data_IF_036933115111
#
_entry.id   IF_036933115111
#
_cell.length_a   1.000
_cell.length_b   1.000
_cell.length_c   1.000
_cell.angle_alpha   90.00
_cell.angle_beta   90.00
_cell.angle_gamma   90.00
#
_symmetry.space_group_name_H-M   'P 1'
#
loop_
_entity.id
_entity.type
_entity.pdbx_description
1 polymer ?
#
# COMPACT_ATOMS: atom_id res chain seq x y z
N UNK A 1 8.18 -0.18 -0.42
CA UNK A 1 8.44 -1.42 -1.44
C UNK A 1 6.90 -1.22 -2.25
N UNK A 2 7.55 -1.36 -3.41
CA UNK A 2 6.51 -1.59 -4.61
C UNK A 2 6.68 -2.83 -5.57
N UNK A 3 5.94 -4.35 -5.62
CA UNK A 3 6.21 -5.45 -6.13
C UNK A 3 6.07 -5.24 -7.33
N UNK A 4 6.46 -6.27 -8.47
CA UNK A 4 6.21 -6.50 -9.69
C UNK A 4 4.86 -5.92 -10.21
N UNK A 5 4.71 -5.50 -11.46
CA UNK A 5 3.45 -5.31 -11.86
C UNK A 5 2.35 -4.91 -10.90
N UNK A 6 2.45 -4.37 -10.18
CA UNK A 6 1.58 -3.19 -8.72
C UNK A 6 1.13 -2.23 -9.33
N UNK A 7 0.21 -1.69 -9.55
CA UNK A 7 -0.91 -0.60 -10.18
C UNK A 7 -1.02 0.10 -9.32
N UNK A 8 -0.30 1.68 -9.74
CA UNK A 8 -1.19 2.85 -8.13
C UNK A 8 -1.67 3.54 -9.39
N UNK A 9 -3.10 4.00 -9.13
CA UNK A 9 -3.99 4.96 -9.30
C UNK A 9 -3.62 6.67 -9.31
N UNK A 10 -4.24 7.31 -10.03
CA UNK A 10 -3.71 8.17 -10.12
C UNK A 10 -4.30 9.18 -8.35
N UNK A 11 -3.52 10.16 -7.87
CA UNK A 11 -3.40 10.83 -6.46
C UNK A 11 -3.46 9.64 -5.93
N UNK A 12 -2.92 8.85 -5.59
CA UNK A 12 -2.52 7.99 -4.37
C UNK A 12 -1.38 8.45 -3.70
N UNK A 13 -1.54 8.26 -2.28
CA UNK A 13 -0.63 8.57 -0.99
C UNK A 13 -0.73 7.48 -0.54
N UNK A 14 0.55 6.74 -0.29
CA UNK A 14 0.53 5.78 0.96
C UNK A 14 1.96 6.28 1.98
N UNK A 15 1.73 6.49 3.00
CA UNK A 15 2.54 6.78 4.00
C UNK A 15 1.89 5.82 5.38
N UNK A 16 3.13 5.52 5.73
CA UNK A 16 3.15 4.37 7.12
C UNK A 16 2.78 5.25 8.56
N UNK A 17 2.84 6.65 8.09
CA UNK A 17 2.59 7.80 9.32
C UNK A 17 1.56 7.63 9.82
N UNK A 18 1.39 7.55 11.31
CA UNK A 18 0.50 7.24 12.47
C UNK A 18 0.10 6.00 12.28
N UNK A 19 0.38 5.02 12.11
CA UNK A 19 0.11 3.70 11.71
C UNK A 19 0.70 2.71 12.50
N UNK A 20 0.05 1.45 12.55
CA UNK A 20 1.21 0.40 13.47
C UNK A 20 2.47 0.08 12.70
N UNK A 21 3.21 -0.06 13.33
CA UNK A 21 4.31 -0.92 12.28
C UNK A 21 4.06 -2.07 11.66
N UNK A 22 3.30 -3.00 12.16
CA UNK A 22 1.97 -4.13 11.32
C UNK A 22 1.03 -3.88 11.17
N UNK A 23 0.07 -3.46 9.49
CA UNK A 23 -0.88 -3.29 9.26
C UNK A 23 -1.46 -4.24 7.80
N UNK A 24 -2.80 -4.80 7.84
CA UNK A 24 -2.75 -5.52 6.69
C UNK A 24 -3.94 -4.31 6.09
N UNK A 25 -3.71 -3.94 4.70
CA UNK A 25 -4.29 -3.26 4.05
C UNK A 25 -5.92 -3.80 3.78
N UNK A 26 -6.81 -3.09 3.17
CA UNK A 26 -7.93 -3.71 2.62
C UNK A 26 -7.65 -4.70 1.24
N UNK A 27 -8.28 -6.40 1.41
CA UNK A 27 -7.95 -7.22 0.21
C UNK A 27 -6.99 -7.32 -0.30
N UNK A 28 -5.66 -7.31 1.01
CA UNK A 28 -4.32 -7.79 0.49
C UNK A 28 -4.00 -6.76 -0.44
N UNK A 29 -4.61 -5.58 -0.67
CA UNK A 29 -3.67 -5.13 -1.37
C UNK A 29 -2.36 -4.03 -1.60
N UNK A 30 -2.29 -3.60 0.06
CA UNK A 30 -0.90 -3.19 0.47
C UNK A 30 -0.91 -3.81 2.06
N UNK A 31 0.54 -3.84 2.92
CA UNK A 31 0.63 -4.40 3.88
C UNK A 31 1.82 -2.90 4.38
N UNK A 32 1.73 -2.69 6.10
CA UNK A 32 2.55 -2.26 6.51
C UNK A 32 3.24 -3.43 7.12
N UNK A 33 4.78 -3.44 6.93
CA UNK A 33 5.48 -4.33 7.87
C UNK A 33 6.87 -3.33 8.10
N UNK A 34 7.00 -3.49 9.15
CA UNK A 34 8.00 -2.69 9.80
C UNK A 34 8.01 -1.02 9.89
N UNK A 35 6.47 -0.80 9.78
CA UNK A 35 6.91 0.87 9.58
C UNK A 35 7.00 0.95 7.81
N UNK A 36 7.25 -0.14 6.94
CA UNK A 36 7.18 0.40 5.62
C UNK A 36 6.50 0.27 4.63
N UNK A 37 5.41 0.62 3.70
CA UNK A 37 4.52 -0.48 3.16
C UNK A 37 4.98 -0.91 2.09
N UNK A 38 4.42 -1.79 2.11
CA UNK A 38 4.41 -2.88 0.68
C UNK A 38 3.20 -3.30 -0.08
N UNK A 39 3.64 -2.87 -1.19
CA UNK A 39 2.22 -3.58 -2.41
C UNK A 39 2.41 -4.48 -3.29
N UNK A 40 1.96 -5.47 -2.82
CA UNK A 40 2.34 -6.68 -3.28
C UNK A 40 2.21 -7.10 -4.96
N UNK A 41 2.70 -8.21 -5.54
CA UNK A 41 2.52 -8.50 -6.78
C UNK A 41 1.20 -8.68 -7.73
N UNK A 42 0.81 -7.84 -8.91
CA UNK A 42 0.04 -7.40 -9.50
C UNK A 42 -1.18 -6.68 -8.80
N UNK A 43 -0.94 -6.42 -7.35
CA UNK A 43 -1.62 -5.49 -6.76
C UNK A 43 -2.14 -4.47 -7.45
N UNK A 44 -3.77 -3.54 -7.18
CA UNK A 44 -4.20 -2.36 -7.60
C UNK A 44 -4.62 -1.62 -6.94
N UNK A 45 -3.70 -0.77 -6.82
CA UNK A 45 -4.39 0.88 -5.56
C UNK A 45 -5.36 1.29 -6.78
N UNK A 46 -6.22 1.73 -6.51
CA UNK A 46 -7.30 2.39 -7.09
C UNK A 46 -7.25 3.80 -6.83
N UNK A 47 -7.76 4.61 -7.88
CA UNK A 47 -7.13 6.19 -7.36
C UNK A 47 -7.82 6.84 -6.16
N UNK A 48 -7.24 7.79 -6.32
CA UNK A 48 -7.64 8.72 -4.57
C UNK A 48 -7.11 8.20 -3.39
N UNK A 49 -6.69 6.78 -3.42
CA UNK A 49 -6.32 6.33 -1.96
C UNK A 49 -5.04 6.52 -1.33
N UNK A 50 -5.78 7.24 0.07
CA UNK A 50 -4.83 7.74 0.99
C UNK A 50 -4.88 6.35 1.87
N UNK A 51 -3.32 6.17 2.31
CA UNK A 51 -3.36 5.38 3.44
C UNK A 51 -1.67 6.08 4.11
#
# INVERSE_FOLDING_TARGET
ILDKNARIGAGVSLSPAGKPANLDGPEGRWYIRDGVVVVPKGAIIPDGTTI
#
